data_IF_178679810970
#
_entry.id   IF_178679810970
#
_cell.length_a   1.000
_cell.length_b   1.000
_cell.length_c   1.000
_cell.angle_alpha   90.00
_cell.angle_beta   90.00
_cell.angle_gamma   90.00
#
_symmetry.space_group_name_H-M   'P 1'
#
loop_
_entity.id
_entity.type
_entity.pdbx_description
1 polymer ?
#
# COMPACT_ATOMS: atom_id res chain seq x y z
N UNK A 1 3.79 4.43 -6.10
CA UNK A 1 5.07 4.17 -6.02
C UNK A 1 5.94 3.56 -6.77
N UNK A 2 7.34 3.47 -6.57
CA UNK A 2 8.38 2.75 -7.45
C UNK A 2 9.19 1.75 -6.33
N UNK A 3 9.27 0.92 -6.36
CA UNK A 3 10.36 0.02 -6.18
C UNK A 3 11.48 -0.47 -7.22
N UNK A 4 12.80 0.22 -6.30
CA UNK A 4 13.97 -0.13 -7.01
C UNK A 4 14.98 -0.68 -6.28
N UNK A 5 15.15 -1.45 -6.98
CA UNK A 5 15.34 -3.40 -6.58
C UNK A 5 17.30 -3.06 -6.82
N UNK A 6 18.57 -3.82 -6.22
CA UNK A 6 19.46 -3.83 -6.47
C UNK A 6 20.24 -4.42 -7.99
N UNK A 7 19.59 -5.37 -8.45
CA UNK A 7 19.69 -5.76 -9.36
C UNK A 7 18.90 -4.59 -10.28
N UNK A 8 18.56 -3.82 -10.50
CA UNK A 8 18.14 -2.94 -11.22
C UNK A 8 16.68 -2.97 -11.89
N UNK A 9 16.16 -3.63 -11.20
CA UNK A 9 14.86 -4.19 -11.33
C UNK A 9 13.87 -2.88 -10.67
N UNK A 10 13.06 -2.19 -11.49
CA UNK A 10 12.20 -1.47 -11.29
C UNK A 10 10.70 -1.45 -11.40
N UNK A 11 10.08 -1.80 -10.23
CA UNK A 11 8.73 -2.03 -9.94
C UNK A 11 7.95 -0.84 -10.18
N UNK A 12 6.81 -0.25 -11.00
CA UNK A 12 6.01 0.77 -10.64
C UNK A 12 4.74 0.17 -10.11
N UNK A 13 4.32 0.58 -9.17
CA UNK A 13 3.30 0.34 -8.44
C UNK A 13 2.14 1.89 -8.23
N UNK A 14 1.25 1.53 -9.00
CA UNK A 14 -0.22 2.26 -9.20
C UNK A 14 -0.42 3.22 -7.92
N UNK A 15 -0.79 4.06 -7.33
CA UNK A 15 -1.41 4.54 -6.29
C UNK A 15 -2.76 4.07 -5.97
N UNK A 16 -3.54 3.57 -4.90
CA UNK A 16 -4.49 2.77 -4.65
C UNK A 16 -5.69 4.19 -3.96
N UNK A 17 -5.03 5.29 -4.04
CA UNK A 17 -5.96 6.00 -3.10
C UNK A 17 -6.86 6.03 -3.92
N UNK A 18 -8.26 5.64 -3.88
CA UNK A 18 -9.47 5.97 -4.98
C UNK A 18 -9.97 7.92 -4.88
N UNK A 19 -9.49 8.20 -3.99
CA UNK A 19 -9.86 10.06 -3.87
C UNK A 19 -8.57 10.07 -2.97
N UNK A 20 -8.11 11.40 -3.40
CA UNK A 20 -6.85 11.95 -2.39
C UNK A 20 -7.46 12.96 -1.71
N UNK A 21 -7.67 13.50 -0.24
CA UNK A 21 -8.66 14.14 0.49
C UNK A 21 -7.30 14.77 1.34
N UNK A 22 -6.25 14.09 1.82
CA UNK A 22 -5.23 14.84 2.46
C UNK A 22 -3.70 13.99 2.53
N UNK A 23 -2.47 14.68 2.08
CA UNK A 23 -1.59 13.73 2.04
C UNK A 23 -0.92 13.81 3.35
N UNK A 24 -1.13 14.45 4.55
CA UNK A 24 -0.57 14.25 5.37
C UNK A 24 -0.37 13.26 6.17
N UNK A 25 1.11 12.49 6.17
CA UNK A 25 0.98 11.58 7.24
C UNK A 25 1.47 9.85 6.15
N UNK A 26 1.16 10.05 4.81
CA UNK A 26 1.24 9.31 4.14
C UNK A 26 2.57 8.25 3.66
N UNK A 27 3.78 9.03 3.89
CA UNK A 27 5.08 8.77 4.25
C UNK A 27 5.01 7.95 5.06
N UNK A 28 4.63 8.34 6.49
CA UNK A 28 4.81 8.01 7.89
C UNK A 28 3.81 5.83 7.35
N UNK A 29 3.15 6.20 6.81
CA UNK A 29 2.13 5.27 6.85
C UNK A 29 2.81 4.23 5.79
N UNK A 30 3.28 4.75 4.36
CA UNK A 30 4.37 4.29 3.66
C UNK A 30 5.28 2.87 4.26
N UNK A 31 6.14 3.98 5.21
CA UNK A 31 7.31 3.16 5.93
C UNK A 31 7.35 2.55 7.06
N UNK A 32 6.14 3.06 7.93
CA UNK A 32 5.85 1.95 8.90
C UNK A 32 4.99 0.47 8.34
N UNK A 33 4.09 0.33 7.50
CA UNK A 33 3.99 -0.68 6.72
C UNK A 33 4.27 -1.35 5.95
N UNK A 34 5.50 -0.78 5.08
CA UNK A 34 6.33 -1.81 4.11
C UNK A 34 7.25 -2.41 5.31
N UNK A 35 8.15 -1.94 6.30
CA UNK A 35 8.69 -2.11 7.42
C UNK A 35 8.54 -3.57 8.06
N UNK A 36 7.16 -3.12 8.45
CA UNK A 36 6.51 -4.58 8.63
C UNK A 36 6.02 -5.55 8.08
N UNK A 37 5.64 -5.48 7.15
CA UNK A 37 5.37 -6.86 5.76
C UNK A 37 6.91 -7.34 6.15
N UNK A 38 7.99 -6.66 5.73
CA UNK A 38 9.21 -6.98 5.68
C UNK A 38 9.92 -7.55 6.89
N UNK A 39 9.43 -7.21 8.31
CA UNK A 39 9.43 -7.30 9.83
C UNK A 39 8.96 -9.00 9.79
N UNK A 40 7.45 -9.22 8.99
CA UNK A 40 6.59 -10.20 8.79
C UNK A 40 6.96 -11.32 7.44
N UNK A 41 8.29 -11.29 7.01
CA UNK A 41 8.61 -12.11 6.11
C UNK A 41 7.99 -11.56 4.44
N UNK A 42 7.43 -10.86 4.39
CA UNK A 42 6.91 -10.82 3.05
C UNK A 42 9.21 -10.33 2.02
N UNK A 43 8.21 -10.54 1.00
CA UNK A 43 9.66 -9.92 -0.24
C UNK A 43 9.33 -8.33 -0.15
N UNK A 44 9.84 -7.43 -0.94
CA UNK A 44 9.80 -6.38 -0.95
C UNK A 44 8.97 -5.68 -2.17
N UNK A 45 8.14 -6.46 -2.85
CA UNK A 45 7.43 -6.48 -3.88
C UNK A 45 5.84 -6.33 -3.03
N UNK A 46 5.95 -7.44 -2.27
CA UNK A 46 4.34 -7.33 -1.41
C UNK A 46 4.48 -6.67 -0.41
N UNK A 47 5.83 -6.08 0.14
CA UNK A 47 5.68 -5.12 1.18
C UNK A 47 5.24 -4.07 0.32
N UNK A 48 5.97 -3.27 -0.72
CA UNK A 48 5.59 -2.68 -1.39
C UNK A 48 4.19 -2.05 -1.58
N UNK A 49 3.55 -3.53 -2.09
CA UNK A 49 1.72 -3.41 -2.44
C UNK A 49 1.39 -2.96 -1.63
N UNK A 50 1.31 -3.50 0.18
CA UNK A 50 0.93 -3.79 1.23
C UNK A 50 1.13 -2.02 1.63
N UNK A 51 2.10 -1.55 1.75
CA UNK A 51 2.44 -0.26 2.12
C UNK A 51 1.45 1.02 1.10
N UNK A 52 1.86 1.00 -0.14
CA UNK A 52 0.99 1.89 -1.02
C UNK A 52 -0.57 1.83 -0.98
N UNK A 53 -0.99 0.83 -0.14
CA UNK A 53 -2.26 0.02 -0.39
C UNK A 53 -2.96 0.99 1.04
N UNK A 54 -2.18 0.97 2.06
CA UNK A 54 -2.24 1.08 3.79
C UNK A 54 -1.97 2.82 3.54
N UNK A 55 -1.17 3.32 2.08
CA UNK A 55 -1.56 5.08 2.32
C UNK A 55 -2.31 5.67 1.20
N UNK A 56 -2.84 4.36 0.55
CA UNK A 56 -3.54 5.06 -0.33
C UNK A 56 -5.46 4.98 0.44
N UNK A 57 -5.64 4.43 1.80
CA UNK A 57 -6.32 4.20 2.94
C UNK A 57 -6.34 6.04 3.70
N UNK A 58 -5.34 5.83 4.01
CA UNK A 58 -4.75 7.24 4.81
C UNK A 58 -5.30 8.38 4.03
N UNK A 59 -5.02 8.53 3.02
CA UNK A 59 -5.19 9.76 1.79
C UNK A 59 -6.80 9.87 1.49
N UNK A 60 -6.77 8.97 1.44
CA UNK A 60 -8.72 8.96 1.13
C UNK A 60 -9.73 9.60 2.44
N UNK A 61 -9.09 9.55 3.56
CA UNK A 61 -9.93 11.05 4.85
C UNK A 61 -9.47 11.68 5.21
N UNK A 62 -10.58 12.67 5.61
CA UNK A 62 -9.50 13.96 6.09
C UNK A 62 -9.48 14.27 7.24
N UNK A 63 -8.16 14.84 7.44
CA UNK A 63 -7.15 14.85 8.91
C UNK A 63 -6.21 13.23 8.85
N UNK A 64 -5.72 13.19 10.04
CA UNK A 64 -4.25 12.74 10.28
C UNK A 64 -5.19 11.12 10.37
N UNK A 65 -6.21 10.46 9.73
CA UNK A 65 -6.27 9.59 9.14
C UNK A 65 -5.57 7.99 9.95
N UNK A 66 -6.05 7.15 10.41
CA UNK A 66 -4.96 6.03 10.48
C UNK A 66 -5.91 4.63 9.87
N UNK A 67 -4.85 3.60 9.13
CA UNK A 67 -5.82 2.68 8.39
C UNK A 67 -5.54 1.76 9.50
N UNK A 68 -6.84 1.14 10.01
CA UNK A 68 -6.93 -0.31 10.69
C UNK A 68 -5.99 -1.46 9.78
N UNK A 69 -6.27 -2.28 10.38
CA UNK A 69 -5.87 -3.75 9.87
C UNK A 69 -6.81 -4.57 8.93
N UNK A 70 -7.76 -4.49 9.61
CA UNK A 70 -9.18 -4.66 8.80
C UNK A 70 -9.41 -4.00 7.78
N UNK A 71 -9.53 -2.96 7.67
CA UNK A 71 -9.55 -2.00 6.29
C UNK A 71 -8.66 -2.25 5.31
N UNK A 72 -7.23 -2.58 5.75
CA UNK A 72 -6.08 -2.76 4.96
C UNK A 72 -6.45 -3.99 3.97
N UNK A 73 -6.48 -5.43 5.09
CA UNK A 73 -6.93 -6.58 4.68
C UNK A 73 -8.17 -6.59 3.42
N UNK A 74 -9.13 -5.85 3.62
CA UNK A 74 -10.37 -5.95 3.11
C UNK A 74 -9.89 -5.38 1.70
N UNK A 75 -9.17 -4.05 1.71
CA UNK A 75 -8.83 -3.60 0.32
C UNK A 75 -7.97 -4.42 -0.23
N UNK A 76 -7.03 -5.55 0.45
CA UNK A 76 -6.12 -6.23 -0.55
C UNK A 76 -6.99 -7.32 -0.97
N UNK A 77 -7.82 -7.97 -0.51
CA UNK A 77 -8.90 -8.77 -0.46
C UNK A 77 -9.96 -8.17 -1.76
N UNK A 78 -10.37 -7.25 -2.11
CA UNK A 78 -10.58 -6.81 -3.24
C UNK A 78 -9.94 -6.74 -4.20
N UNK A 79 -8.75 -5.95 -3.78
CA UNK A 79 -7.99 -5.95 -5.15
C UNK A 79 -7.62 -7.27 -5.71
N UNK A 80 -6.86 -8.52 -4.76
CA UNK A 80 -6.81 -9.47 -5.22
C UNK A 80 -8.32 -10.23 -5.99
N UNK A 81 -8.93 -9.91 -5.66
CA UNK A 81 -10.13 -10.63 -6.39
C UNK A 81 -10.58 -9.83 -7.88
N UNK A 82 -10.09 -8.63 -7.82
CA UNK A 82 -10.74 -8.05 -9.22
C UNK A 82 -9.55 -8.24 -9.90
N UNK A 83 -8.73 -8.27 -9.53
CA UNK A 83 -7.28 -9.06 -10.49
C UNK A 83 -7.48 -10.63 -10.94
N UNK A 84 -7.82 -11.12 -9.76
CA UNK A 84 -8.39 -13.08 -10.50
C UNK A 84 -9.18 -12.78 -11.39
N UNK A 85 -10.44 -11.47 -11.50
CA UNK A 85 -11.77 -11.93 -12.10
C UNK A 85 -11.17 -11.17 -13.62
N UNK A 86 -10.20 -10.74 -13.94
CA UNK A 86 -9.66 -9.99 -15.30
C UNK A 86 -8.85 -11.27 -15.89
N UNK A 87 -8.51 -12.10 -15.63
CA UNK A 87 -7.78 -13.00 -16.38
C UNK A 87 -8.76 -14.44 -17.06
#
# INVERSE_FOLDING_TARGET
MSLFEADQTLTHLPTRAKKVYDVTGAGDTVISAFTCAVAAKANFREAALISNHAAGLVVAEVGTAQTTKRQLVDDLEEFINSTNSAG
#
